data_IF_858716522999
#
_entry.id   IF_858716522999
#
_cell.length_a   1.000
_cell.length_b   1.000
_cell.length_c   1.000
_cell.angle_alpha   90.00
_cell.angle_beta   90.00
_cell.angle_gamma   90.00
#
_symmetry.space_group_name_H-M   'P 1'
#
loop_
_entity.id
_entity.type
_entity.pdbx_description
1 polymer ?
#
# COMPACT_ATOMS: atom_id res chain seq x y z
N UNK A 1 -49.35 -37.39 -18.10
CA UNK A 1 -49.24 -36.10 -18.27
C UNK A 1 -47.95 -35.85 -17.14
N UNK A 2 -46.73 -35.67 -17.41
CA UNK A 2 -45.63 -35.60 -16.48
C UNK A 2 -44.49 -34.42 -16.83
N UNK A 3 -44.24 -33.87 -15.59
CA UNK A 3 -43.41 -32.91 -15.26
C UNK A 3 -44.03 -31.81 -15.37
N UNK A 4 -43.56 -30.41 -14.63
CA UNK A 4 -42.43 -29.89 -14.33
C UNK A 4 -42.90 -29.59 -12.92
N UNK A 5 -41.42 -29.97 -11.98
CA UNK A 5 -39.88 -29.17 -12.11
C UNK A 5 -40.33 -27.98 -10.47
N UNK A 6 -39.87 -28.29 -9.34
CA UNK A 6 -39.20 -27.76 -8.24
C UNK A 6 -38.14 -27.29 -8.40
N UNK A 7 -38.06 -25.71 -8.18
CA UNK A 7 -36.66 -24.41 -8.58
C UNK A 7 -36.81 -24.25 -7.21
N UNK A 8 -35.94 -24.63 -6.66
CA UNK A 8 -35.56 -24.30 -4.73
C UNK A 8 -34.34 -23.09 -5.30
N UNK A 9 -35.00 -21.97 -4.88
CA UNK A 9 -33.65 -21.17 -4.71
C UNK A 9 -32.80 -21.47 -3.64
N UNK A 10 -32.02 -21.81 -3.71
CA UNK A 10 -30.57 -21.69 -3.16
C UNK A 10 -30.21 -20.07 -3.03
N UNK A 11 -30.45 -19.37 -1.82
CA UNK A 11 -29.94 -18.05 -1.47
C UNK A 11 -28.55 -18.25 -1.21
N UNK A 12 -27.65 -18.50 -2.15
CA UNK A 12 -26.26 -18.64 -1.96
C UNK A 12 -25.52 -17.30 -1.23
N UNK A 13 -25.60 -17.18 0.60
CA UNK A 13 -24.98 -16.31 1.32
C UNK A 13 -23.80 -16.34 0.97
N UNK A 14 -23.14 -15.64 0.00
CA UNK A 14 -21.90 -15.31 -0.68
C UNK A 14 -21.22 -14.92 1.18
N UNK A 15 -19.86 -15.81 1.41
CA UNK A 15 -19.27 -15.70 2.39
C UNK A 15 -18.71 -14.74 2.10
N UNK A 16 -18.53 -13.42 3.04
CA UNK A 16 -17.64 -12.30 3.56
C UNK A 16 -16.51 -13.41 3.53
N UNK A 17 -15.19 -13.67 2.83
CA UNK A 17 -13.90 -13.75 3.05
C UNK A 17 -13.14 -12.63 3.99
N UNK A 18 -13.07 -13.11 5.23
CA UNK A 18 -12.39 -12.33 6.22
C UNK A 18 -11.01 -11.66 5.70
N UNK A 19 -11.03 -11.12 4.85
CA UNK A 19 -9.64 -10.59 4.19
C UNK A 19 -10.11 -8.91 4.10
N UNK A 20 -9.02 -8.09 4.04
CA UNK A 20 -9.07 -6.65 4.31
C UNK A 20 -9.80 -6.24 3.14
N UNK A 21 -10.52 -4.95 3.47
CA UNK A 21 -11.75 -4.48 2.58
C UNK A 21 -10.84 -4.10 1.41
N UNK A 22 -11.28 -4.70 -0.19
CA UNK A 22 -10.56 -4.41 -1.57
C UNK A 22 -9.51 -3.40 -1.35
N UNK A 23 -9.70 -2.36 -1.34
CA UNK A 23 -8.28 -1.28 -1.58
C UNK A 23 -7.02 -1.25 0.34
N UNK A 24 -7.62 -1.73 1.06
CA UNK A 24 -6.41 -2.33 2.12
C UNK A 24 -5.51 -3.49 1.48
N UNK A 25 -6.34 -4.61 0.55
CA UNK A 25 -5.26 -5.64 0.36
C UNK A 25 -4.66 -4.68 -0.71
N UNK A 26 -5.10 -3.80 -1.68
CA UNK A 26 -4.30 -2.97 -3.04
C UNK A 26 -3.15 -2.47 -2.52
N UNK A 27 -3.58 -1.53 -1.59
CA UNK A 27 -2.24 -0.76 -0.79
C UNK A 27 -1.29 -1.74 -0.38
N UNK A 28 -1.53 -2.64 0.58
CA UNK A 28 -0.72 -3.76 0.78
C UNK A 28 0.11 -4.52 0.00
N UNK A 29 -0.17 -4.61 -0.68
CA UNK A 29 0.34 -5.52 -2.34
C UNK A 29 1.58 -4.83 -3.09
N UNK A 30 0.71 -3.20 -3.17
CA UNK A 30 1.91 -2.11 -3.58
C UNK A 30 2.71 -1.47 -2.87
N UNK A 31 2.66 -1.62 -1.55
CA UNK A 31 3.70 -1.37 -0.66
C UNK A 31 5.01 -2.36 -0.44
N UNK A 32 3.96 -3.63 -0.30
CA UNK A 32 5.14 -5.01 -0.16
C UNK A 32 5.73 -4.85 -1.68
N UNK A 33 5.50 -4.83 -2.72
CA UNK A 33 6.07 -4.76 -3.99
C UNK A 33 7.02 -3.40 -3.89
N UNK A 34 7.07 -2.64 -3.11
CA UNK A 34 7.59 -1.01 -3.68
C UNK A 34 9.04 -1.45 -2.74
N UNK A 35 8.66 -2.27 -1.48
CA UNK A 35 9.97 -2.36 -0.21
C UNK A 35 10.62 -4.05 -0.53
N UNK A 36 9.88 -4.85 -0.97
CA UNK A 36 10.44 -6.02 -0.37
C UNK A 36 11.52 -6.43 -1.92
N UNK A 37 12.18 -7.02 -1.27
CA UNK A 37 13.76 -7.37 -2.45
C UNK A 37 14.89 -5.91 -1.85
N UNK A 38 14.78 -4.82 -1.82
CA UNK A 38 14.75 -3.75 -1.29
C UNK A 38 16.13 -4.63 -0.15
N UNK A 39 16.86 -4.32 0.45
CA UNK A 39 17.79 -5.06 1.18
C UNK A 39 18.03 -3.69 1.94
N UNK A 40 18.33 -2.34 1.49
CA UNK A 40 18.34 -1.14 2.30
C UNK A 40 16.57 -0.79 3.19
N UNK A 41 15.75 -0.75 2.00
CA UNK A 41 14.34 -0.73 2.64
C UNK A 41 13.69 -1.56 3.56
N UNK A 42 14.90 -2.94 3.37
CA UNK A 42 14.11 -4.00 4.49
C UNK A 42 15.00 -3.69 5.61
N UNK A 43 15.68 -3.45 6.04
CA UNK A 43 17.12 -3.19 6.97
C UNK A 43 16.15 -2.11 7.56
N UNK A 44 16.07 -1.01 7.12
CA UNK A 44 15.57 0.02 7.40
C UNK A 44 13.88 -0.40 8.04
N UNK A 45 13.10 -0.83 7.58
CA UNK A 45 12.00 -1.42 8.38
C UNK A 45 12.34 -2.34 9.62
N UNK A 46 13.16 -3.14 9.68
CA UNK A 46 13.35 -3.72 10.21
C UNK A 46 13.83 -3.46 11.61
N UNK A 47 14.62 -2.20 11.04
CA UNK A 47 15.59 -1.35 12.55
C UNK A 47 14.53 -0.47 12.93
N UNK A 48 13.48 0.38 12.29
CA UNK A 48 13.32 1.95 12.50
C UNK A 48 11.62 2.02 12.94
N UNK A 49 11.23 0.36 12.21
CA UNK A 49 9.48 0.04 12.61
C UNK A 49 9.70 -1.28 13.67
N UNK A 50 11.16 -1.81 13.91
CA UNK A 50 10.89 -3.23 14.53
C UNK A 50 10.36 -4.08 13.88
N UNK A 51 9.70 -4.22 13.10
CA UNK A 51 8.79 -5.18 12.03
C UNK A 51 9.08 -5.45 10.75
N UNK A 52 8.48 -6.77 10.17
CA UNK A 52 8.65 -7.09 8.57
C UNK A 52 8.24 -6.31 7.84
N UNK A 53 8.32 -6.19 6.63
CA UNK A 53 7.87 -5.19 5.53
C UNK A 53 6.37 -5.83 5.61
N UNK A 54 5.75 -7.03 5.24
CA UNK A 54 4.11 -7.37 4.96
C UNK A 54 3.61 -6.84 6.26
N UNK A 55 4.34 -6.84 7.59
CA UNK A 55 3.53 -6.21 8.86
C UNK A 55 3.43 -4.75 8.70
N UNK A 56 4.71 -3.89 8.04
CA UNK A 56 4.29 -2.83 8.45
C UNK A 56 3.58 -2.57 6.95
N UNK A 57 3.55 -2.77 5.87
CA UNK A 57 2.67 -2.37 4.56
C UNK A 57 1.48 -3.08 4.78
N UNK A 58 0.72 -4.32 5.67
CA UNK A 58 -0.20 -4.22 5.88
C UNK A 58 -1.02 -2.95 7.25
N UNK A 59 -0.08 -2.46 8.30
CA UNK A 59 -0.07 -1.57 9.25
C UNK A 59 -0.70 -0.06 8.19
N UNK A 60 0.21 0.36 7.42
CA UNK A 60 0.02 1.31 6.47
C UNK A 60 -1.44 1.39 5.69
N UNK A 61 -1.87 0.51 5.09
CA UNK A 61 -2.87 0.06 4.50
C UNK A 61 -4.29 0.36 5.52
N UNK A 62 -4.47 -0.57 6.35
CA UNK A 62 -4.91 -0.41 7.45
C UNK A 62 -5.82 1.16 7.65
N UNK A 63 -4.73 2.21 7.97
CA UNK A 63 -4.52 3.52 8.21
C UNK A 63 -5.03 4.13 7.54
N UNK A 64 -4.54 3.95 6.19
CA UNK A 64 -5.06 4.79 5.22
C UNK A 64 -5.93 4.57 4.41
N UNK A 65 -7.28 3.52 4.77
CA UNK A 65 -8.43 3.05 3.75
C UNK A 65 -9.72 3.84 4.35
N UNK A 66 -9.39 4.73 5.45
CA UNK A 66 -10.66 5.35 6.31
C UNK A 66 -11.00 6.43 5.42
N UNK A 67 -9.74 7.22 4.23
CA UNK A 67 -10.03 7.97 3.23
C UNK A 67 -9.81 7.81 2.11
N UNK A 68 -11.15 8.13 1.55
CA UNK A 68 -11.19 7.09 0.05
C UNK A 68 -9.98 8.27 -0.91
N UNK A 69 -10.44 9.73 -0.58
CA UNK A 69 -9.63 10.13 -1.64
C UNK A 69 -7.89 10.54 -1.33
N UNK A 70 -7.66 9.92 -0.10
CA UNK A 70 -5.95 9.63 0.05
C UNK A 70 -5.78 8.35 -0.20
N UNK A 71 -6.26 7.25 -0.42
CA UNK A 71 -6.80 6.14 -0.61
C UNK A 71 -6.32 6.21 -2.38
N UNK A 72 -7.40 6.74 -2.88
CA UNK A 72 -6.68 7.07 -4.34
C UNK A 72 -5.54 7.44 -4.76
N UNK A 73 -5.20 8.33 -4.38
CA UNK A 73 -3.63 9.05 -3.79
C UNK A 73 -2.65 8.38 -3.95
N UNK A 74 -2.54 7.38 -3.01
CA UNK A 74 -1.26 6.49 -2.38
C UNK A 74 -1.44 5.41 -3.60
N UNK A 75 -2.63 4.93 -4.30
CA UNK A 75 -2.92 3.95 -5.33
C UNK A 75 -2.13 4.60 -6.20
N UNK A 76 -2.18 5.71 -6.64
CA UNK A 76 -1.32 6.13 -8.16
C UNK A 76 0.32 6.60 -8.06
N UNK A 77 0.29 6.99 -6.25
CA UNK A 77 1.74 7.30 -6.15
C UNK A 77 2.31 5.55 -6.35
N UNK A 78 2.28 4.95 -5.33
CA UNK A 78 2.73 3.47 -5.00
C UNK A 78 2.65 2.90 -6.76
N UNK A 79 1.64 2.67 -7.68
CA UNK A 79 1.55 2.19 -8.42
C UNK A 79 2.62 2.90 -9.69
N UNK A 80 2.61 4.14 -9.24
CA UNK A 80 3.90 4.79 -10.36
C UNK A 80 5.60 4.26 -9.99
N UNK A 81 5.51 4.64 -8.81
CA UNK A 81 6.82 3.87 -8.01
C UNK A 81 7.05 2.31 -8.14
N UNK A 82 6.32 1.75 -7.95
CA UNK A 82 6.40 0.42 -8.34
C UNK A 82 6.71 -0.03 -10.15
N UNK A 83 6.62 0.57 -10.92
CA UNK A 83 6.18 0.35 -12.12
C UNK A 83 7.73 1.31 -12.61
N UNK A 84 8.05 2.40 -12.54
CA UNK A 84 9.61 2.58 -12.44
C UNK A 84 10.52 2.26 -12.00
N UNK A 85 10.56 1.62 -10.54
CA UNK A 85 11.29 1.15 -9.78
C UNK A 85 11.71 -0.77 -10.46
N UNK A 86 10.27 -1.37 -11.07
CA UNK A 86 10.76 -2.47 -12.28
C UNK A 86 10.61 -2.31 -13.07
N UNK A 87 10.71 -1.03 -13.87
CA UNK A 87 11.26 -0.97 -15.76
C UNK A 87 12.23 -0.61 -15.75
N UNK A 88 13.03 0.05 -14.63
CA UNK A 88 14.23 0.81 -14.62
C UNK A 88 15.40 0.02 -13.47
N UNK A 89 14.93 -1.24 -12.95
CA UNK A 89 15.82 -2.21 -11.82
C UNK A 89 16.32 -1.13 -10.62
N UNK A 90 15.61 -0.12 -10.24
CA UNK A 90 15.78 1.02 -9.50
C UNK A 90 15.46 0.33 -7.81
N UNK A 91 16.45 0.88 -7.05
CA UNK A 91 15.64 0.72 -5.51
C UNK A 91 14.88 1.86 -5.34
N UNK A 92 14.41 1.67 -3.78
CA UNK A 92 13.96 2.51 -3.81
C UNK A 92 13.71 4.17 -3.50
N UNK A 93 14.92 4.49 -2.95
CA UNK A 93 15.70 5.85 -2.86
C UNK A 93 15.92 6.48 -4.75
N UNK A 94 16.39 5.65 -5.01
CA UNK A 94 17.11 5.69 -6.78
C UNK A 94 15.50 5.97 -7.62
N UNK A 95 14.14 5.43 -7.24
CA UNK A 95 12.90 5.38 -7.54
C UNK A 95 12.58 6.97 -6.79
N UNK A 96 12.58 7.28 -5.90
CA UNK A 96 12.00 8.75 -5.08
C UNK A 96 12.36 9.59 -5.94
N UNK A 97 13.99 9.60 -6.43
CA UNK A 97 14.76 10.51 -7.11
C UNK A 97 14.16 10.82 -8.26
N UNK A 98 13.81 10.00 -9.07
CA UNK A 98 13.55 9.51 -10.44
C UNK A 98 12.04 10.22 -10.52
N UNK A 99 11.15 9.98 -9.25
CA UNK A 99 10.28 10.20 -9.72
C UNK A 99 10.00 11.80 -8.93
N UNK A 100 10.63 12.33 -8.48
CA UNK A 100 10.97 13.94 -8.05
C UNK A 100 11.33 14.88 -9.33
N UNK A 101 12.42 14.21 -10.04
CA UNK A 101 12.80 14.47 -11.46
C UNK A 101 11.73 14.16 -12.41
N UNK A 102 10.90 13.53 -12.41
CA UNK A 102 9.72 13.02 -13.45
C UNK A 102 8.44 14.24 -13.21
N UNK A 103 8.34 14.62 -11.81
CA UNK A 103 7.35 15.68 -11.38
C UNK A 103 8.11 17.12 -11.79
N UNK A 104 9.62 17.75 -11.45
CA UNK A 104 10.06 18.63 -11.68
C UNK A 104 10.22 18.76 -13.40
N UNK A 105 10.21 18.16 -14.72
CA UNK A 105 10.45 17.82 -15.97
C UNK A 105 8.80 17.71 -16.20
N UNK A 106 8.22 17.49 -15.67
CA UNK A 106 6.60 17.18 -15.94
C UNK A 106 5.60 16.16 -16.70
N UNK A 107 7.09 15.44 -16.53
CA UNK A 107 6.60 14.20 -17.72
C UNK A 107 6.09 12.99 -16.50
N UNK A 108 5.73 13.29 -15.10
CA UNK A 108 4.73 13.01 -14.15
C UNK A 108 3.78 14.29 -13.65
N UNK A 109 2.64 13.90 -13.69
CA UNK A 109 1.57 14.97 -14.13
C UNK A 109 0.44 14.55 -12.80
N UNK A 110 0.33 13.24 -12.24
CA UNK A 110 -0.44 12.08 -12.19
C UNK A 110 -1.00 12.75 -10.50
N UNK A 111 0.07 13.44 -9.62
CA UNK A 111 0.17 13.78 -8.55
C UNK A 111 1.37 14.82 -8.27
N UNK A 112 1.34 15.54 -7.66
CA UNK A 112 2.16 16.71 -6.88
C UNK A 112 3.47 16.14 -6.10
N UNK A 113 4.73 17.19 -6.33
CA UNK A 113 5.43 16.81 -5.15
C UNK A 113 5.32 17.06 -3.82
N UNK A 114 4.41 17.97 -3.60
CA UNK A 114 3.86 18.02 -2.30
C UNK A 114 2.79 16.45 -1.72
N UNK A 115 2.35 16.02 -2.90
CA UNK A 115 1.68 14.90 -2.54
C UNK A 115 2.46 13.58 -2.46
N UNK A 116 3.75 13.82 -2.88
CA UNK A 116 4.56 12.69 -3.03
C UNK A 116 5.34 12.84 -1.67
N UNK A 117 5.62 14.13 -1.11
CA UNK A 117 6.22 14.19 -0.26
C UNK A 117 5.76 13.92 1.46
N UNK A 118 4.27 13.43 1.13
CA UNK A 118 3.32 13.76 2.33
C UNK A 118 3.19 11.81 2.17
N UNK A 119 3.27 11.33 1.48
CA UNK A 119 3.48 9.29 1.30
C UNK A 119 4.18 9.44 1.82
N UNK A 120 5.58 10.00 1.98
CA UNK A 120 7.10 10.27 2.56
C UNK A 120 7.24 10.33 4.07
N UNK A 121 6.76 11.53 4.62
CA UNK A 121 6.60 11.69 5.38
C UNK A 121 5.70 10.67 6.73
N UNK A 122 4.29 10.36 5.83
CA UNK A 122 3.48 8.88 6.32
C UNK A 122 4.49 7.99 6.49
N UNK A 123 5.21 6.80 5.96
CA UNK A 123 5.96 5.91 5.97
C UNK A 123 6.89 6.42 7.04
N UNK A 124 7.48 7.41 7.21
CA UNK A 124 8.10 7.84 8.11
C UNK A 124 7.57 7.79 9.68
N UNK A 125 6.64 8.51 9.70
CA UNK A 125 5.49 8.83 11.19
C UNK A 125 5.02 7.22 10.96
N UNK A 126 4.48 6.41 10.70
CA UNK A 126 4.28 5.31 10.54
C UNK A 126 5.37 4.30 11.24
N UNK A 127 6.83 4.13 10.83
CA UNK A 127 7.73 3.46 11.09
C UNK A 127 7.73 4.16 12.76
N UNK A 128 8.21 4.85 12.55
CA UNK A 128 8.58 5.56 13.80
C UNK A 128 7.13 5.15 15.28
N UNK A 129 5.93 4.94 14.64
CA UNK A 129 5.10 4.54 15.82
C UNK A 129 5.18 3.31 16.14
N UNK A 130 5.19 2.69 14.83
CA UNK A 130 5.17 0.75 15.00
C UNK A 130 6.61 0.63 16.19
N UNK A 131 7.54 1.61 15.45
CA UNK A 131 8.91 0.88 17.20
C UNK A 131 8.49 1.31 18.24
N UNK A 132 7.55 2.89 18.36
CA UNK A 132 7.35 2.94 19.52
C UNK A 132 5.96 1.88 20.66
N UNK A 133 5.87 1.40 19.60
CA UNK A 133 4.81 0.31 19.70
C UNK A 133 5.03 -1.05 19.65
N UNK A 134 6.58 -1.52 19.98
CA UNK A 134 6.84 -2.06 19.86
C UNK A 134 6.99 -3.53 18.68
N UNK A 135 6.96 -3.13 17.67
CA UNK A 135 6.64 -3.19 15.87
C UNK A 135 5.26 -4.02 15.46
N UNK A 136 4.25 -3.46 16.57
CA UNK A 136 3.00 -3.74 16.58
C UNK A 136 2.34 -2.47 15.50
N UNK A 137 1.69 -2.71 14.44
CA UNK A 137 0.49 -1.96 14.31
C UNK A 137 0.18 -0.61 15.28
N UNK A 138 0.15 0.53 15.48
CA UNK A 138 -0.68 1.10 16.70
C UNK A 138 -1.79 1.41 16.20
N UNK A 139 -2.92 1.47 17.18
CA UNK A 139 -4.28 1.75 17.23
C UNK A 139 -4.59 2.93 16.52
N UNK A 140 -5.56 3.10 15.47
CA UNK A 140 -5.96 4.35 14.31
C UNK A 140 -6.79 5.33 16.00
N UNK A 141 -6.01 6.91 15.68
CA UNK A 141 -6.78 8.18 16.83
C UNK A 141 -8.05 8.19 16.39
#
# INVERSE_FOLDING_TARGET
MRHLIAATAAISVITACGGAPPNEKILTDSCTDLFSGDARSESMITGDAGTDVASFCACYASQTVADTETTALHKDILSEMVSIKTADDLNVEDTADRIEAGIESGTIDTFTEAQFDALGDEFQALSRAMYDNGGSCPPTS
#
